data_IF_333017293713
#
_entry.id   IF_333017293713
#
_cell.length_a   1.000
_cell.length_b   1.000
_cell.length_c   1.000
_cell.angle_alpha   90.00
_cell.angle_beta   90.00
_cell.angle_gamma   90.00
#
_symmetry.space_group_name_H-M   'P 1'
#
loop_
_entity.id
_entity.type
_entity.pdbx_description
1 polymer ?
#
# COMPACT_ATOMS: atom_id res chain seq x y z
N UNK A 1 44.14 9.97 22.02
CA UNK A 1 43.73 11.44 21.29
C UNK A 1 42.67 11.23 20.66
N UNK A 2 43.25 10.54 19.27
CA UNK A 2 42.99 9.85 18.25
C UNK A 2 41.89 8.88 18.21
N UNK A 3 41.03 8.12 19.14
CA UNK A 3 40.19 7.07 18.69
C UNK A 3 39.21 8.30 19.47
N UNK A 4 39.11 9.44 20.00
CA UNK A 4 37.83 10.30 20.68
C UNK A 4 37.73 10.95 19.06
N UNK A 5 38.47 11.28 17.91
CA UNK A 5 38.06 12.06 17.00
C UNK A 5 37.45 10.69 15.80
N UNK A 6 37.70 9.62 15.58
CA UNK A 6 37.20 8.79 15.01
C UNK A 6 35.56 8.19 15.84
N UNK A 7 35.37 8.24 16.78
CA UNK A 7 33.95 8.25 17.12
C UNK A 7 32.91 9.59 16.85
N UNK A 8 33.88 10.71 17.39
CA UNK A 8 32.81 12.36 17.03
C UNK A 8 32.84 12.05 14.94
N UNK A 9 33.78 11.69 14.56
CA UNK A 9 33.07 11.55 13.00
C UNK A 9 32.16 10.51 12.62
N UNK A 10 32.32 9.37 13.17
CA UNK A 10 31.26 8.41 13.22
C UNK A 10 30.29 9.33 13.84
N UNK A 11 29.90 9.51 14.76
CA UNK A 11 28.74 10.14 15.28
C UNK A 11 28.42 11.08 14.47
N UNK A 12 28.78 12.14 13.57
CA UNK A 12 28.38 12.84 12.86
C UNK A 12 27.65 12.41 11.50
N UNK A 13 28.68 11.05 11.10
CA UNK A 13 28.11 11.08 9.66
C UNK A 13 26.67 10.66 10.20
N UNK A 14 26.76 9.47 11.37
CA UNK A 14 25.33 8.67 11.36
C UNK A 14 24.38 9.83 11.45
N UNK A 15 24.19 10.76 12.37
CA UNK A 15 23.52 11.90 12.07
C UNK A 15 23.02 12.36 11.06
N UNK A 16 23.66 12.75 10.10
CA UNK A 16 23.39 13.66 9.03
C UNK A 16 22.57 12.82 7.80
N UNK A 17 23.20 11.43 8.27
CA UNK A 17 22.26 9.69 7.64
C UNK A 17 20.95 9.63 7.96
N UNK A 18 20.64 10.06 9.22
CA UNK A 18 19.32 9.80 10.14
C UNK A 18 18.37 11.06 9.86
N UNK A 19 19.33 12.31 9.14
CA UNK A 19 18.08 13.36 9.13
C UNK A 19 17.83 13.38 7.65
N UNK A 20 17.99 12.36 6.55
CA UNK A 20 17.04 12.84 5.19
C UNK A 20 15.79 12.08 5.30
N UNK A 21 14.72 12.93 5.12
CA UNK A 21 13.26 12.77 4.88
C UNK A 21 13.25 12.57 3.37
N UNK A 22 13.75 11.23 2.85
CA UNK A 22 13.48 10.79 1.57
C UNK A 22 11.82 10.20 1.39
N UNK A 23 10.82 11.00 2.23
CA UNK A 23 9.50 11.25 1.50
C UNK A 23 8.34 12.04 2.07
N UNK A 24 8.96 13.06 1.28
CA UNK A 24 7.86 14.22 1.80
C UNK A 24 7.29 14.23 0.50
N UNK A 25 5.81 13.88 1.04
CA UNK A 25 4.51 13.40 -0.08
C UNK A 25 4.30 14.72 -0.87
N UNK A 26 3.65 13.80 -2.22
CA UNK A 26 3.66 14.37 -3.23
C UNK A 26 1.91 14.93 -3.12
N UNK A 27 1.30 14.89 -1.72
CA UNK A 27 -0.11 15.32 -1.23
C UNK A 27 0.32 17.08 -1.10
N UNK A 28 0.69 17.40 -1.54
CA UNK A 28 1.24 18.80 -1.66
C UNK A 28 -0.47 19.65 -2.25
N UNK A 29 -1.47 20.01 -1.55
CA UNK A 29 -2.56 20.96 -1.50
C UNK A 29 -3.13 21.10 -2.44
N UNK A 30 -4.01 20.63 -2.68
CA UNK A 30 -5.74 20.71 -3.09
C UNK A 30 -6.17 21.17 -1.46
N UNK A 31 -6.86 22.67 -1.70
CA UNK A 31 -7.23 23.30 -0.84
C UNK A 31 -8.55 23.17 -1.05
N UNK A 32 -9.22 22.28 0.11
CA UNK A 32 -10.65 22.29 -0.52
C UNK A 32 -11.04 23.30 -0.62
N UNK A 33 -12.10 23.71 -1.25
CA UNK A 33 -12.69 24.78 -1.80
C UNK A 33 -14.34 24.23 -0.65
N UNK A 34 -14.92 24.90 0.07
CA UNK A 34 -15.73 25.03 0.50
C UNK A 34 -16.82 25.23 0.14
N UNK A 35 -17.66 23.67 -0.89
CA UNK A 35 -18.93 24.08 -1.63
C UNK A 35 -19.60 22.83 -0.96
N UNK A 36 -20.26 23.11 0.06
CA UNK A 36 -21.75 22.76 0.28
C UNK A 36 -22.41 21.28 -0.70
N UNK A 37 -22.48 20.12 0.20
CA UNK A 37 -23.34 19.26 -0.17
C UNK A 37 -24.26 19.56 0.83
N UNK A 38 -25.45 20.06 -0.17
CA UNK A 38 -26.86 19.54 0.54
C UNK A 38 -27.44 18.43 0.44
N UNK A 39 -27.73 17.85 1.59
CA UNK A 39 -28.03 16.72 2.08
C UNK A 39 -29.52 16.62 0.72
N UNK A 40 -29.53 15.24 -0.20
CA UNK A 40 -30.77 15.03 -0.29
C UNK A 40 -30.64 13.14 -0.46
N UNK A 41 -31.46 12.56 0.66
CA UNK A 41 -32.02 11.21 0.89
C UNK A 41 -32.72 11.05 -0.15
N UNK A 42 -32.59 9.67 -0.59
CA UNK A 42 -33.29 8.52 -1.33
C UNK A 42 -32.88 7.98 -2.22
N UNK A 43 -32.56 6.99 -2.70
CA UNK A 43 -33.68 5.44 -2.26
C UNK A 43 -33.08 4.56 -3.38
N UNK A 44 -33.36 3.08 -2.66
CA UNK A 44 -32.69 1.71 -2.81
C UNK A 44 -32.86 1.41 -4.61
N UNK A 45 -32.43 0.51 -5.21
CA UNK A 45 -32.26 -0.32 -6.61
C UNK A 45 -32.16 0.74 -7.49
N UNK A 46 -30.41 0.61 -7.38
CA UNK A 46 -29.01 -0.05 -8.27
C UNK A 46 -28.16 -0.47 -7.96
N UNK A 47 -27.74 -1.98 -8.01
CA UNK A 47 -26.53 -2.57 -7.79
C UNK A 47 -25.40 -1.46 -8.57
N UNK A 48 -24.58 -0.73 -7.76
CA UNK A 48 -23.30 -0.83 -8.50
C UNK A 48 -22.56 -2.46 -8.81
N UNK A 49 -22.70 -2.70 -10.15
CA UNK A 49 -21.40 -3.85 -10.76
C UNK A 49 -20.18 -2.60 -10.26
N UNK A 50 -19.89 -2.45 -9.58
CA UNK A 50 -18.84 -2.57 -8.49
C UNK A 50 -17.83 -3.12 -9.52
N UNK A 51 -17.54 -3.44 -10.50
CA UNK A 51 -16.13 -3.34 -11.26
C UNK A 51 -15.45 -2.16 -10.20
N UNK A 52 -15.38 -2.69 -8.59
CA UNK A 52 -14.16 -2.12 -8.32
C UNK A 52 -13.00 -2.85 -9.16
N UNK A 53 -12.62 -1.67 -10.38
CA UNK A 53 -10.98 -1.41 -10.14
C UNK A 53 -10.75 -1.24 -8.80
N UNK A 54 -10.17 -2.12 -7.94
CA UNK A 54 -9.12 -2.43 -6.76
C UNK A 54 -8.37 -1.72 -7.58
N UNK A 55 -8.09 -0.41 -7.24
CA UNK A 55 -6.89 0.47 -8.18
C UNK A 55 -5.67 -0.25 -7.42
N UNK A 56 -5.74 -1.35 -7.41
CA UNK A 56 -4.29 -2.34 -6.89
C UNK A 56 -3.11 -1.75 -7.22
N UNK A 57 -3.02 -0.66 -6.36
CA UNK A 57 -1.79 0.06 -6.09
C UNK A 57 -0.95 -0.86 -5.83
N UNK A 58 0.12 -1.15 -6.16
CA UNK A 58 1.26 -1.77 -5.64
C UNK A 58 1.84 -1.47 -4.50
N UNK A 59 1.01 -1.16 -3.22
CA UNK A 59 1.13 -0.79 -2.09
C UNK A 59 2.48 -1.48 -0.83
N UNK A 60 3.10 -2.38 -1.57
CA UNK A 60 3.98 -3.05 -1.04
C UNK A 60 3.31 -4.55 -0.77
N UNK A 61 2.21 -4.88 -0.51
CA UNK A 61 1.24 -6.01 -0.09
C UNK A 61 1.89 -6.90 -1.12
N UNK A 62 2.79 -8.18 -0.30
CA UNK A 62 2.70 -9.51 -0.25
C UNK A 62 2.64 -10.03 -0.46
N UNK A 63 1.76 -10.71 0.66
CA UNK A 63 1.54 -11.95 1.69
C UNK A 63 0.41 -11.75 1.79
N UNK A 64 -0.47 -13.36 2.21
CA UNK A 64 -1.64 -13.08 2.01
C UNK A 64 -2.46 -12.72 3.03
N UNK A 65 -1.94 -12.68 4.01
CA UNK A 65 -2.39 -12.26 5.44
C UNK A 65 -2.84 -10.55 5.06
N UNK A 66 -2.30 -9.94 4.23
CA UNK A 66 -2.40 -8.55 3.98
C UNK A 66 -3.87 -8.29 2.90
N UNK A 67 -3.92 -9.46 2.46
CA UNK A 67 -5.62 -9.38 1.55
C UNK A 67 -6.56 -9.69 2.55
N UNK A 68 -7.81 -9.45 1.66
CA UNK A 68 -9.06 -9.88 2.79
C UNK A 68 -9.54 -10.61 1.97
N UNK A 69 -9.45 -11.27 0.43
CA UNK A 69 -10.60 -11.98 -0.28
C UNK A 69 -9.73 -12.67 -1.35
N UNK A 70 -10.23 -13.69 -2.26
CA UNK A 70 -9.64 -14.78 -2.83
C UNK A 70 -9.43 -13.71 -4.13
N UNK A 71 -10.33 -13.20 -4.78
CA UNK A 71 -10.84 -12.39 -5.48
C UNK A 71 -10.08 -10.89 -5.34
N UNK A 72 -9.48 -10.39 -4.84
CA UNK A 72 -8.29 -9.27 -4.32
C UNK A 72 -7.21 -9.79 -4.54
N UNK A 73 -6.90 -11.17 -3.76
CA UNK A 73 -5.81 -11.17 -4.02
C UNK A 73 -5.15 -11.99 -5.77
N UNK A 74 -6.25 -12.34 -6.39
CA UNK A 74 -6.17 -12.77 -7.87
C UNK A 74 -5.81 -11.46 -8.32
N UNK A 75 -6.68 -10.14 -8.38
CA UNK A 75 -6.58 -9.12 -8.87
C UNK A 75 -4.89 -8.62 -8.73
N UNK A 76 -4.19 -8.37 -7.40
CA UNK A 76 -3.41 -8.65 -6.90
C UNK A 76 -2.09 -8.83 -7.34
N UNK A 77 -2.21 -10.37 -7.94
CA UNK A 77 -1.21 -10.73 -8.53
C UNK A 77 -1.01 -10.78 -9.73
N UNK A 78 -2.27 -9.96 -10.23
CA UNK A 78 -2.12 -10.40 -11.86
C UNK A 78 -1.55 -8.33 -12.58
N UNK A 79 -2.22 -7.45 -11.40
CA UNK A 79 -2.06 -6.02 -11.03
C UNK A 79 -0.32 -6.13 -10.80
N UNK A 80 0.47 -6.64 -10.05
CA UNK A 80 1.54 -6.18 -9.33
C UNK A 80 2.52 -7.65 -9.50
N UNK A 81 3.91 -7.08 -10.02
CA UNK A 81 4.90 -8.17 -10.52
C UNK A 81 5.89 -8.42 -8.83
N UNK A 82 5.86 -9.87 -9.18
CA UNK A 82 6.84 -10.17 -7.78
C UNK A 82 6.58 -10.48 -6.20
N UNK A 83 5.33 -10.41 -6.35
CA UNK A 83 4.19 -11.14 -5.33
C UNK A 83 4.19 -12.72 -4.78
N UNK A 84 4.79 -12.84 -3.47
CA UNK A 84 5.19 -13.84 -2.83
C UNK A 84 3.61 -14.71 -1.84
N UNK A 85 2.68 -14.35 -2.69
CA UNK A 85 1.11 -15.02 -2.07
C UNK A 85 0.63 -16.33 -2.69
N UNK A 86 1.68 -16.29 -4.39
CA UNK A 86 1.65 -17.12 -5.59
C UNK A 86 2.48 -18.33 -5.24
N UNK A 87 2.57 -19.27 -4.14
CA UNK A 87 3.99 -19.78 -4.18
C UNK A 87 4.36 -21.31 -5.22
N UNK A 88 3.50 -21.55 -5.86
CA UNK A 88 3.60 -22.53 -6.11
C UNK A 88 3.60 -22.09 -8.15
N UNK A 89 3.24 -21.12 -8.02
CA UNK A 89 2.98 -20.09 -9.13
C UNK A 89 1.63 -20.95 -10.31
N UNK A 90 0.96 -21.36 -9.34
CA UNK A 90 -0.61 -22.16 -10.72
C UNK A 90 -1.76 -21.02 -10.77
N UNK A 91 -1.40 -19.56 -9.75
CA UNK A 91 -2.30 -18.66 -10.69
C UNK A 91 -3.45 -18.43 -9.24
N UNK A 92 -3.00 -19.17 -8.44
CA UNK A 92 -4.39 -19.56 -7.29
C UNK A 92 -3.32 -18.54 -6.02
N UNK A 93 -3.37 -17.45 -5.81
CA UNK A 93 -2.97 -16.77 -4.68
C UNK A 93 -3.74 -17.09 -3.43
N UNK A 94 -3.15 -17.18 -2.08
CA UNK A 94 -3.66 -17.50 -1.03
C UNK A 94 -4.81 -18.61 -0.89
N UNK A 95 -4.16 -19.64 -1.55
CA UNK A 95 -5.31 -21.38 -1.44
C UNK A 95 -5.28 -21.29 0.18
N UNK A 96 -4.25 -21.08 1.11
CA UNK A 96 -4.21 -21.44 2.64
C UNK A 96 -5.02 -20.37 3.41
N UNK A 97 -5.58 -19.29 3.12
CA UNK A 97 -6.26 -18.71 3.88
C UNK A 97 -7.61 -17.81 3.12
N UNK A 98 -7.61 -17.45 1.73
CA UNK A 98 -8.93 -16.81 1.30
C UNK A 98 -9.09 -17.73 -0.25
N UNK A 99 -8.27 -18.02 -0.65
CA UNK A 99 -9.06 -19.00 -2.02
C UNK A 99 -8.66 -20.65 -1.26
N UNK A 100 -9.54 -20.98 -0.36
CA UNK A 100 -9.49 -22.39 0.04
C UNK A 100 -11.01 -23.18 -0.77
N UNK A 101 -10.64 -23.86 -1.49
CA UNK A 101 -11.28 -24.69 -2.39
C UNK A 101 -12.52 -25.26 -1.34
#
# INVERSE_FOLDING_TARGET
>A
MKKWMLLAALALLAWQYMDTPSWQNPFSRSKPAPMSIAEDADEAANAPSGSSTLDARCDGRRYCSQMTSCAEAKAFLRSCPGMKMDGDGDGIPCEEQWCRM
#
